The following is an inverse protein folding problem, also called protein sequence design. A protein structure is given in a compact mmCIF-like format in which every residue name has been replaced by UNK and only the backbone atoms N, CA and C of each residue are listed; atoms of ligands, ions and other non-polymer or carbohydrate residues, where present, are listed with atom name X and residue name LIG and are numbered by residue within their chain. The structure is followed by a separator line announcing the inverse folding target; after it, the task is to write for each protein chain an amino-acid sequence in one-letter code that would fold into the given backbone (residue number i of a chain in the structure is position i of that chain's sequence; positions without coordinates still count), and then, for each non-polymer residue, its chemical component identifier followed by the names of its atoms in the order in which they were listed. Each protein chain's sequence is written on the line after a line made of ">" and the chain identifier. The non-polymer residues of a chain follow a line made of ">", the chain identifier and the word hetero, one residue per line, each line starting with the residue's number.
data_IF_935483221754
#
_entry.id   IF_935483221754
#
_cell.length_a   1.000
_cell.length_b   1.000
_cell.length_c   1.000
_cell.angle_alpha   90.00
_cell.angle_beta   90.00
_cell.angle_gamma   90.00
#
_symmetry.space_group_name_H-M   'P 1'
#
loop_
_entity.id
_entity.type
_entity.pdbx_description
1 polymer ?
#
# COMPACT_ATOMS: atom_id res chain seq x y z
N UNK A 1 5.47 -22.97 13.31
CA UNK A 1 4.94 -21.34 13.05
C UNK A 1 4.72 -20.37 12.16
N UNK A 2 3.99 -20.43 11.20
CA UNK A 2 4.38 -19.35 10.36
C UNK A 2 3.66 -18.18 11.27
N UNK A 3 4.43 -17.25 11.89
CA UNK A 3 4.70 -16.20 13.28
C UNK A 3 4.44 -15.01 12.37
N UNK A 4 3.82 -14.06 11.56
CA UNK A 4 3.43 -12.96 11.43
C UNK A 4 4.66 -11.86 11.62
N UNK A 5 5.25 -12.16 10.72
CA UNK A 5 6.21 -11.38 10.15
C UNK A 5 5.53 -10.00 9.32
N UNK A 6 4.22 -9.60 9.06
CA UNK A 6 4.01 -8.55 8.03
C UNK A 6 3.72 -7.55 9.82
N UNK A 7 3.16 -8.11 11.02
CA UNK A 7 2.40 -7.62 11.48
C UNK A 7 3.31 -6.77 12.50
N UNK A 8 4.90 -7.07 12.68
CA UNK A 8 6.02 -6.06 13.11
C UNK A 8 6.45 -5.53 12.32
N UNK A 9 6.18 -5.62 10.89
CA UNK A 9 6.60 -4.25 10.20
C UNK A 9 5.78 -3.80 9.55
N UNK A 10 4.28 -3.41 10.41
CA UNK A 10 3.62 -2.86 9.81
C UNK A 10 3.92 -0.74 9.91
N UNK A 11 3.37 -0.18 9.17
CA UNK A 11 3.91 1.14 9.48
C UNK A 11 2.74 1.92 9.48
N UNK A 12 2.32 2.98 10.48
CA UNK A 12 1.20 3.88 10.31
C UNK A 12 1.42 4.72 8.96
N UNK A 13 0.41 4.66 8.13
CA UNK A 13 0.21 6.04 7.15
C UNK A 13 0.70 7.34 7.93
N UNK A 14 0.07 7.44 9.29
CA UNK A 14 0.53 8.87 9.73
C UNK A 14 1.79 8.80 9.76
N UNK A 15 2.59 7.81 10.17
CA UNK A 15 3.83 8.51 10.59
C UNK A 15 4.45 8.54 9.15
N UNK A 16 4.48 7.45 8.50
CA UNK A 16 5.13 6.88 7.12
C UNK A 16 4.03 6.80 6.05
N UNK A 17 4.32 7.25 5.02
CA UNK A 17 4.11 6.82 3.88
C UNK A 17 5.11 6.51 2.41
N UNK A 18 4.45 4.78 2.04
CA UNK A 18 5.10 4.55 0.97
C UNK A 18 5.55 5.00 -0.09
N UNK A 19 6.91 4.53 -0.68
CA UNK A 19 7.23 5.04 -1.97
C UNK A 19 6.33 5.12 -3.05
N UNK A 20 6.20 6.78 -3.91
CA UNK A 20 5.02 6.59 -4.92
C UNK A 20 5.75 5.29 -6.02
N UNK A 21 4.27 4.35 -6.19
CA UNK A 21 4.26 3.76 -7.25
C UNK A 21 4.96 2.53 -6.73
N UNK A 22 5.47 2.36 -5.26
CA UNK A 22 5.65 1.03 -4.94
C UNK A 22 4.54 0.11 -4.28
N UNK A 23 4.50 -0.98 -4.52
CA UNK A 23 3.71 -2.10 -4.43
C UNK A 23 3.89 -1.99 -2.84
N UNK A 24 2.67 -2.68 -1.89
CA UNK A 24 3.22 -2.82 -0.70
C UNK A 24 1.91 -3.25 -0.21
N UNK A 25 1.82 -3.97 0.91
CA UNK A 25 0.75 -4.36 1.76
C UNK A 25 -0.22 -3.02 2.34
N UNK A 26 -1.22 -2.55 2.09
CA UNK A 26 -1.92 -1.35 2.49
C UNK A 26 -3.15 -2.65 4.03
N UNK A 27 -3.41 -2.00 4.93
CA UNK A 27 -4.51 -2.72 5.95
C UNK A 27 -5.59 -1.25 5.94
N UNK A 28 -6.55 -2.27 5.29
CA UNK A 28 -7.78 -1.64 5.56
C UNK A 28 -8.36 -1.79 6.81
N UNK A 29 -8.45 -0.94 7.62
CA UNK A 29 -9.69 -0.96 8.73
C UNK A 29 -10.75 -1.00 8.69
N UNK A 30 -11.66 -0.68 7.67
CA UNK A 30 -13.18 -1.32 7.32
C UNK A 30 -13.19 -2.46 7.19
N UNK A 31 -12.66 -3.98 6.65
CA UNK A 31 -12.99 -5.07 6.74
C UNK A 31 -12.35 -5.43 5.94
N UNK A 32 -11.99 -5.35 5.00
CA UNK A 32 -11.27 -5.95 3.80
C UNK A 32 -9.76 -6.65 4.23
N UNK A 33 -8.90 -6.12 5.31
CA UNK A 33 -7.71 -6.50 5.56
C UNK A 33 -6.14 -6.04 4.94
N UNK A 34 -5.43 -7.10 4.49
CA UNK A 34 -4.57 -6.78 3.98
C UNK A 34 -4.85 -6.75 2.28
N UNK A 35 -4.54 -5.89 1.26
CA UNK A 35 -4.89 -5.64 0.25
C UNK A 35 -3.53 -5.11 -0.27
N UNK A 36 -2.69 -5.37 -1.57
CA UNK A 36 -2.29 -4.65 -2.44
C UNK A 36 -2.58 -3.77 -3.33
N UNK A 37 -1.56 -2.56 -2.55
CA UNK A 37 -1.92 -0.95 -3.42
C UNK A 37 0.06 -0.49 -3.65
N UNK A 38 -0.63 0.76 -4.03
CA UNK A 38 0.59 1.72 -4.26
C UNK A 38 0.25 3.54 -3.91
N UNK A 39 1.02 4.19 -3.27
CA UNK A 39 0.61 5.45 -3.45
C UNK A 39 0.76 6.08 -5.36
N UNK A 40 -0.22 6.49 -5.44
CA UNK A 40 -0.44 7.33 -6.85
C UNK A 40 -0.61 8.53 -6.55
N UNK A 41 0.20 9.65 -7.32
CA UNK A 41 0.73 10.91 -7.13
C UNK A 41 -0.42 11.54 -8.43
N UNK A 42 -1.22 12.58 -7.81
CA UNK A 42 -1.63 13.31 -9.00
C UNK A 42 -0.31 14.26 -10.04
N UNK A 43 -0.86 14.07 -10.91
CA UNK A 43 0.48 15.21 -12.00
C UNK A 43 -0.59 16.08 -12.58
N UNK A 44 0.08 17.54 -12.74
CA UNK A 44 -0.88 18.11 -13.79
C UNK A 44 -0.28 17.54 -14.88
N UNK A 45 -1.16 18.36 -16.31
CA UNK A 45 -0.66 18.06 -17.67
C UNK A 45 0.60 18.60 -17.93
N UNK A 46 1.37 19.34 -17.30
CA UNK A 46 2.79 19.65 -17.09
C UNK A 46 3.68 18.31 -16.71
N UNK A 47 3.28 17.60 -15.91
CA UNK A 47 3.84 16.08 -15.50
C UNK A 47 4.44 16.83 -13.32
N UNK A 48 4.10 18.15 -13.45
CA UNK A 48 4.22 19.03 -11.92
C UNK A 48 3.60 17.79 -10.96
N UNK A 49 4.28 17.71 -9.83
CA UNK A 49 3.68 17.11 -8.73
C UNK A 49 3.32 18.16 -8.17
N UNK A 50 1.46 17.80 -7.87
CA UNK A 50 0.75 18.33 -7.31
C UNK A 50 0.30 18.89 -5.15
N UNK A 51 1.25 17.63 -4.96
CA UNK A 51 1.09 17.30 -3.95
C UNK A 51 -0.16 16.33 -3.46
N UNK A 52 -1.11 16.39 -4.13
CA UNK A 52 -2.30 15.25 -4.22
C UNK A 52 -1.83 13.99 -4.23
N UNK A 53 -2.43 13.03 -3.76
CA UNK A 53 -2.20 11.43 -3.97
C UNK A 53 -3.71 11.08 -4.03
N UNK A 54 -3.63 9.64 -4.43
CA UNK A 54 -4.77 8.53 -3.73
C UNK A 54 -3.95 7.33 -3.76
N UNK A 55 -4.53 6.35 -2.99
CA UNK A 55 -4.33 4.84 -3.00
C UNK A 55 -5.17 4.53 -4.43
N UNK A 56 -3.82 3.11 -5.32
CA UNK A 56 -4.44 2.54 -5.84
C UNK A 56 -4.55 1.47 -5.76
N UNK A 57 -5.15 0.15 -6.11
CA UNK A 57 -5.04 -0.92 -5.95
C UNK A 57 -5.02 -1.72 -7.05
N UNK A 58 -4.17 -2.83 -7.06
CA UNK A 58 -4.32 -4.06 -7.76
C UNK A 58 -5.71 -4.96 -8.22
N UNK A 59 -6.61 -4.69 -7.23
CA UNK A 59 -7.77 -5.12 -8.00
C UNK A 59 -8.53 -3.99 -8.02
N UNK A 60 -9.18 -4.07 -9.20
CA UNK A 60 -10.52 -2.58 -9.98
C UNK A 60 -11.26 -2.86 -8.98
N UNK A 61 -12.08 -3.25 -8.50
CA UNK A 61 -13.11 -3.54 -7.10
C UNK A 61 -13.30 -2.84 -6.31
N UNK A 62 -12.05 -2.52 -5.93
CA UNK A 62 -12.02 -1.32 -4.67
C UNK A 62 -12.08 -0.22 -4.80
N UNK A 63 -12.70 0.64 -4.74
CA UNK A 63 -12.86 2.03 -4.29
C UNK A 63 -11.96 2.83 -3.29
N UNK A 64 -11.00 3.73 -3.83
CA UNK A 64 -9.86 4.40 -2.94
C UNK A 64 -10.85 5.17 -2.05
N UNK A 65 -11.97 5.84 -2.17
CA UNK A 65 -12.88 6.21 -1.24
C UNK A 65 -13.68 5.55 -0.14
N UNK A 66 -13.82 4.04 -0.05
CA UNK A 66 -14.54 3.32 0.16
C UNK A 66 -13.93 2.34 1.50
N UNK A 67 -12.13 2.50 1.23
CA UNK A 67 -11.46 1.93 2.21
C UNK A 67 -10.74 2.99 3.07
N UNK A 68 -10.29 2.32 4.43
CA UNK A 68 -9.98 3.79 5.33
C UNK A 68 -8.47 2.80 5.94
N UNK A 69 -7.26 3.27 4.80
CA UNK A 69 -6.03 2.88 4.80
C UNK A 69 -5.54 3.26 6.10
N UNK A 70 -5.23 2.43 6.90
CA UNK A 70 -4.17 2.83 8.65
C UNK A 70 -3.13 2.37 8.29
N UNK A 71 -2.63 1.28 8.04
CA UNK A 71 -0.79 0.77 8.16
C UNK A 71 -0.72 0.19 6.58
N UNK A 72 0.53 0.05 6.46
CA UNK A 72 1.18 -1.03 5.09
C UNK A 72 2.56 -1.25 5.64
N UNK A 73 3.08 -2.70 4.83
CA UNK A 73 3.85 -3.26 5.00
C UNK A 73 4.49 -3.35 3.96
N UNK A 74 6.00 -3.86 3.37
CA UNK A 74 6.32 -4.26 2.23
C UNK A 74 6.39 -5.81 2.26
N UNK A 75 5.83 -5.97 0.79
CA UNK A 75 5.64 -6.84 0.33
C UNK A 75 6.60 -7.79 0.35
N UNK A 76 6.59 -9.06 1.20
CA UNK A 76 8.58 -9.74 1.78
C UNK A 76 8.69 -10.58 -0.05
N UNK A 77 9.61 -9.80 0.24
CA UNK A 77 10.67 -11.20 -0.82
C UNK A 77 10.19 -12.69 -0.90
N UNK A 78 9.90 -13.04 -1.68
CA UNK A 78 9.93 -14.67 -1.39
C UNK A 78 11.37 -15.02 -1.69
N UNK A 79 11.59 -16.22 -0.89
CA UNK A 79 12.90 -16.59 -1.33
C UNK A 79 13.16 -17.16 -2.82
N UNK A 80 13.76 -16.55 -3.17
CA UNK A 80 14.37 -16.61 -4.24
C UNK A 80 14.35 -18.42 -4.95
N UNK A 81 13.55 -18.77 -4.81
CA UNK A 81 13.86 -20.46 -5.53
C UNK A 81 15.00 -20.86 -6.04
N UNK A 82 16.32 -21.24 -5.20
CA UNK A 82 17.51 -21.31 -5.97
C UNK A 82 17.35 -22.51 -6.42
N UNK A 83 16.65 -22.59 -7.33
CA UNK A 83 16.76 -24.07 -8.06
C UNK A 83 17.85 -24.04 -9.23
#
# INVERSE_FOLDING_TARGET
>A
VFKDDVNDRAIPVSKQLPAEGQTVNLFDANGEGWINGWRGLYKTFGQKNTGKWSWVFQINDIDADSVNITHWAEIPELPEDTA
#
